data_IF_083068618286
#
_entry.id   IF_083068618286
#
_cell.length_a   1.000
_cell.length_b   1.000
_cell.length_c   1.000
_cell.angle_alpha   90.00
_cell.angle_beta   90.00
_cell.angle_gamma   90.00
#
_symmetry.space_group_name_H-M   'P 1'
#
loop_
_entity.id
_entity.type
_entity.pdbx_description
1 polymer ?
#
# COMPACT_ATOMS: atom_id res chain seq x y z
N UNK A 1 5.59 -22.00 -13.65
CA UNK A 1 4.29 -21.25 -13.47
C UNK A 1 4.19 -21.34 -11.85
N UNK A 2 3.90 -20.33 -10.71
CA UNK A 2 3.61 -20.25 -9.34
C UNK A 2 2.07 -20.60 -9.23
N UNK A 3 1.82 -21.89 -8.13
CA UNK A 3 0.41 -21.94 -7.90
C UNK A 3 -0.58 -20.59 -7.87
N UNK A 4 -1.70 -20.72 -8.08
CA UNK A 4 -2.62 -19.99 -7.75
C UNK A 4 -3.00 -20.38 -6.55
N UNK A 5 -3.07 -18.97 -5.66
CA UNK A 5 -3.94 -19.12 -4.32
C UNK A 5 -5.14 -19.47 -4.12
N UNK A 6 -5.42 -20.33 -3.10
CA UNK A 6 -7.02 -20.48 -2.79
C UNK A 6 -7.92 -19.80 -2.70
N UNK A 7 -9.26 -19.45 -2.77
CA UNK A 7 -10.51 -18.61 -2.42
C UNK A 7 -10.30 -18.41 -1.38
N UNK A 8 -10.06 -18.87 -0.46
CA UNK A 8 -9.77 -18.45 1.01
C UNK A 8 -8.43 -18.03 1.68
N UNK A 9 -7.33 -18.16 0.63
CA UNK A 9 -6.45 -17.41 1.61
C UNK A 9 -6.50 -15.71 0.96
N UNK A 10 -7.38 -16.09 -0.38
CA UNK A 10 -7.48 -14.74 -1.06
C UNK A 10 -8.65 -13.67 -0.54
N UNK A 11 -9.63 -14.40 0.06
CA UNK A 11 -10.58 -13.55 0.96
C UNK A 11 -10.28 -13.11 2.34
N UNK A 12 -8.95 -14.10 3.19
CA UNK A 12 -8.64 -13.76 4.33
C UNK A 12 -7.80 -13.12 4.14
N UNK A 13 -6.57 -12.20 3.03
CA UNK A 13 -5.99 -11.70 2.74
C UNK A 13 -6.92 -9.98 2.61
N UNK A 14 -7.90 -10.32 1.66
CA UNK A 14 -8.56 -9.10 1.67
C UNK A 14 -9.16 -8.82 2.75
N UNK A 15 -9.40 -9.59 3.47
CA UNK A 15 -10.40 -9.28 4.89
C UNK A 15 -8.97 -8.82 5.86
N UNK A 16 -8.15 -9.20 6.12
CA UNK A 16 -7.48 -8.84 7.37
C UNK A 16 -6.72 -7.40 6.34
N UNK A 17 -6.69 -7.25 5.78
CA UNK A 17 -6.40 -5.73 4.61
C UNK A 17 -7.27 -4.71 4.47
N UNK A 18 -8.23 -5.45 4.36
CA UNK A 18 -9.80 -4.09 4.92
C UNK A 18 -9.97 -3.34 5.79
N UNK A 19 -9.39 -2.24 5.60
CA UNK A 19 -9.73 -1.47 6.90
C UNK A 19 -8.40 -0.32 7.09
N UNK A 20 -8.10 0.43 8.35
CA UNK A 20 -7.14 1.62 8.46
C UNK A 20 -5.99 0.76 9.08
N UNK A 21 -4.54 1.13 8.52
CA UNK A 21 -3.69 0.68 9.30
C UNK A 21 -2.55 1.74 9.19
N UNK A 22 -1.92 1.48 10.65
CA UNK A 22 -1.12 2.71 10.86
C UNK A 22 0.43 1.64 10.94
N UNK A 23 1.64 2.85 10.58
CA UNK A 23 2.88 1.75 10.56
C UNK A 23 4.04 2.98 11.62
N UNK A 24 4.64 2.28 11.88
CA UNK A 24 5.78 2.83 12.83
C UNK A 24 7.03 3.27 12.00
N UNK A 25 7.97 3.76 12.17
CA UNK A 25 8.59 4.37 11.52
C UNK A 25 9.91 2.31 10.89
N UNK A 26 9.85 1.50 11.01
CA UNK A 26 10.63 0.34 10.57
C UNK A 26 9.51 -0.16 9.50
N UNK A 27 7.88 0.44 9.05
CA UNK A 27 6.84 -1.02 8.74
C UNK A 27 6.16 -1.59 9.47
N UNK A 28 6.18 -1.48 10.74
CA UNK A 28 5.25 -2.69 11.79
C UNK A 28 4.19 -1.35 12.29
N UNK A 29 3.16 -2.27 11.77
CA UNK A 29 1.88 -2.34 11.87
C UNK A 29 1.95 -2.05 13.63
N UNK A 30 0.96 -0.49 13.87
CA UNK A 30 0.77 -0.28 15.18
C UNK A 30 -0.36 0.99 15.19
N UNK A 31 -1.70 0.33 15.39
CA UNK A 31 -2.86 1.32 15.01
C UNK A 31 -2.85 2.02 16.54
N UNK A 32 -2.15 2.04 17.64
CA UNK A 32 -2.19 2.49 18.76
C UNK A 32 -1.71 4.48 18.67
N UNK A 33 -0.86 4.25 17.51
CA UNK A 33 0.12 6.01 16.99
C UNK A 33 -0.92 7.16 16.48
N UNK A 34 -1.83 6.56 15.75
CA UNK A 34 -2.94 7.64 14.95
C UNK A 34 -4.24 7.24 14.67
N UNK A 35 -5.50 7.37 15.07
CA UNK A 35 -6.90 7.02 15.17
C UNK A 35 -7.03 7.21 13.61
N UNK A 36 -8.34 6.69 13.23
CA UNK A 36 -8.74 6.75 12.25
C UNK A 36 -9.07 8.47 11.96
N UNK A 37 -10.09 8.75 12.52
CA UNK A 37 -10.75 10.38 12.59
C UNK A 37 -8.97 11.19 12.33
N UNK A 38 -8.57 11.22 13.14
CA UNK A 38 -6.99 11.87 12.68
C UNK A 38 -6.21 12.01 11.85
N UNK A 39 -6.67 10.36 11.03
CA UNK A 39 -6.00 10.39 9.64
C UNK A 39 -6.45 10.96 8.41
N UNK A 40 -8.12 10.43 8.92
CA UNK A 40 -9.20 11.24 8.06
C UNK A 40 -9.01 12.66 7.79
N UNK A 41 -8.81 13.17 9.15
CA UNK A 41 -8.67 14.55 8.62
C UNK A 41 -6.93 15.89 8.66
N UNK A 42 -6.42 14.55 8.43
CA UNK A 42 -5.13 14.77 7.73
C UNK A 42 -5.05 14.64 6.07
N UNK A 43 -6.24 13.86 5.75
CA UNK A 43 -6.48 14.00 4.40
C UNK A 43 -7.14 14.46 3.79
N UNK A 44 -8.01 15.01 4.60
CA UNK A 44 -8.84 16.24 4.42
C UNK A 44 -8.05 17.74 4.54
N UNK A 45 -7.46 17.35 4.82
CA UNK A 45 -6.31 18.85 5.93
C UNK A 45 -5.16 18.46 5.81
N UNK A 46 -4.08 18.49 4.76
CA UNK A 46 -2.73 18.25 4.67
C UNK A 46 -1.78 19.11 5.44
N UNK A 47 -2.49 20.19 5.87
CA UNK A 47 -1.28 21.29 6.81
C UNK A 47 -1.23 20.67 8.24
N UNK A 48 -1.78 19.84 8.48
CA UNK A 48 -1.81 19.22 9.73
C UNK A 48 -0.97 17.71 9.92
N UNK A 49 -0.48 17.46 8.51
CA UNK A 49 0.84 16.52 9.03
C UNK A 49 2.09 16.96 8.74
N UNK A 50 3.07 16.35 10.04
CA UNK A 50 4.04 16.91 10.66
C UNK A 50 5.35 15.77 10.84
N UNK A 51 6.59 16.10 10.78
CA UNK A 51 7.87 15.37 10.26
C UNK A 51 7.25 14.00 11.23
N UNK A 52 6.46 14.00 12.32
CA UNK A 52 6.34 13.36 13.38
C UNK A 52 4.97 11.82 12.78
N UNK A 53 4.25 12.22 11.80
CA UNK A 53 2.98 11.40 11.89
C UNK A 53 3.39 10.21 10.74
N UNK A 54 2.80 9.44 11.67
CA UNK A 54 3.25 7.66 11.22
C UNK A 54 2.65 7.77 9.44
N UNK A 55 3.17 6.98 9.00
CA UNK A 55 2.47 6.19 7.79
C UNK A 55 1.75 5.19 8.30
N UNK A 56 0.34 5.75 7.27
CA UNK A 56 -1.21 5.28 7.50
C UNK A 56 -1.66 4.79 6.11
N UNK A 57 -2.47 4.22 6.12
CA UNK A 57 -3.41 3.26 4.84
C UNK A 57 -5.36 3.31 5.45
N UNK A 58 -5.37 3.57 4.30
CA UNK A 58 -7.03 2.91 4.22
C UNK A 58 -6.79 2.83 3.14
N UNK A 59 -7.57 1.29 3.37
CA UNK A 59 -8.09 -0.13 1.78
C UNK A 59 -9.19 -0.29 2.37
N UNK A 60 -10.06 -0.21 1.45
CA UNK A 60 -11.24 -0.81 0.85
C UNK A 60 -11.14 -1.94 -0.13
N UNK A 61 -12.32 -2.96 0.13
CA UNK A 61 -12.56 -3.70 -0.87
C UNK A 61 -13.81 -3.95 -1.60
N UNK A 62 -14.01 -3.71 -2.51
CA UNK A 62 -15.38 -4.22 -2.85
C UNK A 62 -15.98 -5.56 -3.90
N UNK A 63 -15.60 -6.51 -3.77
CA UNK A 63 -15.74 -7.36 -4.97
C UNK A 63 -14.34 -7.89 -5.04
N UNK A 64 -13.79 -7.41 -6.61
CA UNK A 64 -12.48 -7.58 -6.93
C UNK A 64 -12.40 -5.98 -7.01
N UNK A 65 -12.83 -4.77 -6.58
CA UNK A 65 -12.15 -3.31 -6.63
C UNK A 65 -11.31 -3.30 -5.46
N UNK A 66 -10.37 -2.46 -5.58
CA UNK A 66 -9.83 -1.93 -4.46
C UNK A 66 -9.66 -0.69 -4.83
N UNK A 67 -9.78 0.21 -3.26
CA UNK A 67 -9.56 1.37 -3.62
C UNK A 67 -8.30 1.57 -2.07
N UNK A 68 -7.53 2.65 -2.21
CA UNK A 68 -5.96 2.76 -1.31
C UNK A 68 -6.17 4.28 -1.27
N UNK A 69 -6.22 4.63 -0.08
CA UNK A 69 -5.74 6.69 0.25
C UNK A 69 -4.39 6.09 1.50
N UNK A 70 -3.50 6.97 1.33
CA UNK A 70 -2.68 7.03 2.93
C UNK A 70 -1.54 7.89 2.78
N UNK A 71 -0.90 7.97 3.15
CA UNK A 71 0.48 8.77 3.08
C UNK A 71 1.42 7.91 3.90
N UNK A 72 2.86 8.03 3.12
CA UNK A 72 4.11 7.82 3.62
C UNK A 72 4.77 9.07 3.40
N UNK A 73 5.53 8.86 4.72
CA UNK A 73 6.99 10.20 5.02
C UNK A 73 7.79 9.58 4.38
N UNK A 74 8.67 8.58 3.79
CA UNK A 74 10.02 8.00 3.15
C UNK A 74 9.71 7.96 1.61
N UNK A 75 8.74 8.59 0.77
CA UNK A 75 8.81 8.75 -0.51
C UNK A 75 9.95 9.27 -1.24
N UNK A 76 10.41 8.35 -2.08
CA UNK A 76 11.63 8.96 -2.43
C UNK A 76 11.41 8.86 -4.44
N UNK A 77 10.84 10.06 -4.66
CA UNK A 77 10.87 10.32 -6.08
C UNK A 77 12.02 9.83 -7.07
N UNK A 78 12.41 9.24 -8.09
CA UNK A 78 13.48 8.85 -8.78
C UNK A 78 14.57 9.65 -9.22
N UNK A 79 13.93 11.23 -9.34
CA UNK A 79 15.07 12.24 -9.73
C UNK A 79 15.12 13.44 -8.62
N UNK A 80 15.65 12.26 -7.48
CA UNK A 80 15.62 13.43 -6.13
C UNK A 80 16.46 12.64 -5.34
N UNK A 81 17.29 13.31 -4.39
CA UNK A 81 17.98 12.63 -3.53
C UNK A 81 17.88 12.62 -2.03
N UNK A 82 16.48 13.31 -1.57
CA UNK A 82 15.81 13.43 -0.49
C UNK A 82 14.65 12.34 -0.07
N UNK A 83 13.82 12.18 0.85
CA UNK A 83 12.67 11.50 0.68
C UNK A 83 11.83 13.02 1.20
N UNK A 84 10.35 13.00 0.19
CA UNK A 84 9.33 13.72 0.61
C UNK A 84 8.12 12.69 0.84
N UNK A 85 7.42 13.47 2.35
CA UNK A 85 6.30 13.02 2.60
C UNK A 85 5.28 13.17 1.00
N UNK A 86 3.72 11.83 1.32
CA UNK A 86 3.34 11.80 0.27
C UNK A 86 2.28 11.25 0.71
N UNK A 87 1.10 12.07 0.13
CA UNK A 87 -0.42 11.43 0.01
C UNK A 87 -0.27 10.56 -1.39
N UNK A 88 -0.78 9.75 -0.98
CA UNK A 88 -0.94 8.39 -2.20
C UNK A 88 -2.51 8.19 -2.25
N UNK A 89 -2.87 7.95 -3.57
CA UNK A 89 -4.38 6.97 -3.87
C UNK A 89 -4.33 6.70 -5.40
N UNK A 90 -4.55 5.06 -4.73
CA UNK A 90 -4.55 3.61 -5.84
C UNK A 90 -6.26 3.02 -5.79
N UNK A 91 -7.15 3.26 -7.14
CA UNK A 91 -8.23 2.32 -7.53
C UNK A 91 -8.08 1.63 -8.60
N UNK A 92 -8.25 -0.02 -8.19
CA UNK A 92 -8.18 -0.48 -9.41
C UNK A 92 -9.17 -1.75 -9.24
N UNK A 93 -9.20 -2.91 -10.24
CA UNK A 93 -9.42 -3.92 -10.05
C UNK A 93 -8.58 -5.16 -9.85
N UNK A 94 -8.53 -6.47 -8.93
CA UNK A 94 -7.75 -7.41 -8.67
C UNK A 94 -8.39 -8.09 -9.97
N UNK A 95 -6.97 -8.96 -10.81
CA UNK A 95 -7.15 -9.85 -11.72
C UNK A 95 -6.50 -11.08 -11.16
N UNK A 96 -5.54 -11.09 -10.74
CA UNK A 96 -4.86 -12.61 -10.77
C UNK A 96 -4.15 -12.42 -9.42
N UNK A 97 -3.53 -13.67 -8.81
CA UNK A 97 -3.03 -13.86 -7.31
C UNK A 97 -1.95 -14.94 -7.66
N UNK A 98 -0.62 -14.89 -7.25
CA UNK A 98 0.44 -15.51 -7.05
C UNK A 98 0.55 -15.74 -6.12
N UNK A 99 1.46 -16.62 -5.41
CA UNK A 99 2.40 -16.51 -4.58
C UNK A 99 3.56 -15.97 -4.43
N UNK A 100 4.41 -15.34 -3.63
CA UNK A 100 5.51 -14.31 -3.99
C UNK A 100 6.76 -15.11 -3.89
N UNK A 101 6.97 -16.22 -3.65
CA UNK A 101 8.28 -16.49 -3.92
C UNK A 101 7.83 -18.22 -4.04
N UNK A 102 8.21 -19.48 -4.44
CA UNK A 102 8.01 -20.29 -5.50
C UNK A 102 8.20 -21.41 -4.49
N UNK A 103 9.28 -21.95 -3.28
CA UNK A 103 9.66 -23.04 -2.65
C UNK A 103 10.13 -23.33 -1.34
N UNK A 104 9.65 -21.89 -0.58
CA UNK A 104 9.67 -22.59 0.97
C UNK A 104 8.83 -21.52 1.51
N UNK A 105 8.28 -22.32 2.52
CA UNK A 105 7.59 -22.01 4.19
C UNK A 105 5.69 -21.40 4.13
N UNK A 106 4.99 -22.53 4.04
CA UNK A 106 4.10 -21.79 3.94
C UNK A 106 3.22 -20.41 4.61
N UNK A 107 4.46 -20.32 5.93
CA UNK A 107 4.34 -19.37 6.92
C UNK A 107 4.78 -17.76 5.97
N UNK A 108 5.69 -17.82 5.09
CA UNK A 108 5.73 -16.69 4.43
C UNK A 108 4.34 -16.54 3.25
N UNK A 109 2.85 -15.82 3.96
CA UNK A 109 1.97 -16.07 3.08
C UNK A 109 2.08 -14.83 1.67
N UNK A 110 3.24 -13.97 1.45
CA UNK A 110 2.90 -13.23 0.71
C UNK A 110 2.22 -13.74 -0.57
N UNK A 111 1.49 -12.81 -0.68
CA UNK A 111 0.62 -12.65 -2.62
C UNK A 111 0.90 -11.62 -3.41
N UNK A 112 1.38 -12.05 -4.30
CA UNK A 112 1.92 -11.13 -5.53
C UNK A 112 0.78 -11.14 -6.63
N UNK A 113 -0.34 -9.85 -6.03
CA UNK A 113 -1.67 -9.56 -6.86
C UNK A 113 -1.25 -8.50 -7.99
N UNK A 114 -1.73 -8.60 -9.77
CA UNK A 114 -1.85 -8.68 -10.28
C UNK A 114 -3.36 -7.51 -10.47
N UNK A 115 -3.21 -6.79 -10.87
CA UNK A 115 -3.72 -5.71 -10.93
C UNK A 115 -4.69 -4.57 -11.83
N UNK A 116 -5.17 -3.89 -12.32
CA UNK A 116 -5.65 -3.54 -13.56
C UNK A 116 -6.22 -2.02 -12.74
N UNK A 117 -5.47 -1.09 -12.73
CA UNK A 117 -5.64 0.16 -12.43
C UNK A 117 -7.22 0.98 -13.10
N UNK A 118 -8.00 1.81 -12.31
CA UNK A 118 -9.18 2.21 -13.19
C UNK A 118 -8.84 4.14 -13.15
N UNK A 119 -7.96 3.95 -12.55
CA UNK A 119 -7.33 5.47 -12.83
C UNK A 119 -6.00 5.75 -12.19
N UNK A 120 -5.19 6.00 -12.46
CA UNK A 120 -3.67 6.54 -12.58
C UNK A 120 -3.61 6.92 -11.00
N UNK A 121 -2.59 5.52 -10.67
CA UNK A 121 -1.91 5.84 -9.22
C UNK A 121 -1.69 7.57 -9.01
N UNK A 122 -2.34 8.36 -8.08
CA UNK A 122 -1.67 9.29 -7.62
C UNK A 122 -0.95 9.77 -6.65
N UNK A 123 0.27 10.40 -6.83
CA UNK A 123 0.96 10.34 -5.45
C UNK A 123 1.12 11.91 -5.13
N UNK A 124 0.55 12.89 -4.45
CA UNK A 124 0.63 14.43 -3.88
C UNK A 124 1.99 14.42 -3.14
N UNK A 125 2.99 15.18 -3.41
CA UNK A 125 4.24 15.28 -2.84
C UNK A 125 4.06 16.30 -1.68
N UNK A 126 4.20 16.39 -1.00
CA UNK A 126 4.26 17.63 0.55
C UNK A 126 4.55 18.44 0.48
N UNK A 127 6.24 18.04 -0.11
CA UNK A 127 6.79 19.14 -0.02
C UNK A 127 6.91 20.21 -1.29
N UNK A 128 6.69 19.82 -2.21
CA UNK A 128 6.34 20.54 -3.87
C UNK A 128 5.46 20.77 -4.32
N UNK A 129 4.60 20.70 -3.62
CA UNK A 129 3.02 20.62 -3.96
C UNK A 129 2.46 20.35 -5.01
N UNK A 130 2.93 18.78 -5.40
CA UNK A 130 2.71 19.30 -6.70
C UNK A 130 1.73 17.55 -6.76
N UNK A 131 0.75 17.19 -7.65
CA UNK A 131 0.88 15.50 -7.98
C UNK A 131 1.75 14.95 -8.59
N UNK A 132 2.15 13.57 -8.75
CA UNK A 132 2.61 12.98 -9.78
C UNK A 132 2.12 11.40 -10.19
N UNK A 133 2.21 11.30 -10.82
CA UNK A 133 1.58 9.61 -11.53
C UNK A 133 2.90 8.54 -12.30
N UNK A 134 3.18 7.74 -11.10
CA UNK A 134 4.23 6.89 -11.10
C UNK A 134 4.00 6.06 -12.00
N UNK A 135 5.11 5.11 -13.07
CA UNK A 135 5.05 4.52 -13.85
C UNK A 135 4.70 2.82 -13.07
N UNK A 136 3.24 3.08 -12.29
CA UNK A 136 3.00 1.69 -11.81
C UNK A 136 2.41 0.45 -12.81
N UNK A 137 3.48 -0.52 -12.55
CA UNK A 137 3.31 -1.92 -12.80
C UNK A 137 2.08 -2.71 -13.33
N UNK A 138 1.60 -2.74 -12.43
CA UNK A 138 -0.09 -3.48 -12.06
C UNK A 138 0.20 -4.34 -10.98
N UNK A 139 0.95 -4.27 -9.91
CA UNK A 139 1.34 -5.38 -8.99
C UNK A 139 1.69 -4.74 -7.92
N UNK A 140 0.53 -5.35 -6.73
CA UNK A 140 0.54 -5.56 -5.25
C UNK A 140 1.24 -6.34 -4.96
N UNK A 141 1.97 -6.62 -4.02
CA UNK A 141 2.40 -7.23 -3.00
C UNK A 141 1.62 -7.24 -1.13
N UNK A 142 0.84 -8.16 -1.24
CA UNK A 142 -0.48 -8.25 0.20
C UNK A 142 0.79 -9.14 1.05
N UNK A 143 1.42 -8.22 1.93
CA UNK A 143 2.35 -8.88 3.09
C UNK A 143 1.81 -9.31 3.95
N UNK A 144 2.34 -10.67 4.63
CA UNK A 144 1.74 -11.21 5.35
C UNK A 144 2.95 -11.89 6.63
N UNK A 145 2.65 -11.74 7.72
CA UNK A 145 3.76 -12.28 9.28
C UNK A 145 2.42 -12.91 10.33
N UNK A 146 3.14 -13.80 10.37
CA UNK A 146 2.43 -14.45 11.50
C UNK A 146 0.99 -15.12 11.36
N UNK A 147 0.67 -15.24 10.14
CA UNK A 147 -0.11 -15.77 9.73
C UNK A 147 -1.65 -15.02 9.08
N UNK A 148 -1.02 -13.69 9.19
CA UNK A 148 -2.12 -12.07 8.83
C UNK A 148 -1.24 -11.41 7.78
N UNK A 149 -2.24 -11.15 7.13
CA UNK A 149 -1.75 -9.82 6.57
C UNK A 149 -1.50 -8.67 6.89
N UNK A 150 -0.83 -8.33 6.72
CA UNK A 150 -0.04 -6.56 7.37
C UNK A 150 -0.41 -5.45 6.62
N UNK A 151 -0.08 -5.52 5.27
CA UNK A 151 0.55 -4.54 4.54
C UNK A 151 0.19 -4.81 3.27
N UNK A 152 0.03 -3.72 2.19
CA UNK A 152 -0.39 -3.96 1.14
C UNK A 152 1.11 -2.42 0.46
N UNK A 153 2.22 -3.43 -0.67
CA UNK A 153 3.27 -2.59 -0.78
C UNK A 153 3.05 -2.57 -2.41
N UNK A 154 3.66 -1.35 -3.33
CA UNK A 154 3.22 -0.98 -4.86
C UNK A 154 4.27 -0.68 -5.01
N UNK A 155 5.60 -1.18 -6.34
CA UNK A 155 6.18 -0.93 -6.94
C UNK A 155 6.23 -0.70 -8.61
N UNK A 156 7.10 0.56 -8.78
CA UNK A 156 7.20 0.93 -10.17
C UNK A 156 7.95 -0.35 -11.51
N UNK A 157 7.38 0.10 -12.49
CA UNK A 157 8.46 -0.80 -13.26
C UNK A 157 9.92 -0.05 -13.70
N UNK A 158 10.18 0.82 -13.57
CA UNK A 158 11.13 1.57 -13.85
C UNK A 158 12.76 1.43 -12.63
N UNK A 159 12.28 1.09 -11.39
CA UNK A 159 12.99 1.12 -10.17
C UNK A 159 12.72 -0.08 -9.24
N UNK A 160 13.49 -0.32 -7.80
CA UNK A 160 13.06 -1.27 -6.68
C UNK A 160 12.85 0.00 -5.83
N UNK A 161 12.39 1.36 -6.30
CA UNK A 161 11.13 2.30 -5.08
C UNK A 161 9.75 1.43 -5.08
N UNK A 162 9.62 1.66 -3.68
CA UNK A 162 8.03 1.47 -3.51
C UNK A 162 7.24 2.67 -3.20
N UNK A 163 5.91 2.55 -4.08
CA UNK A 163 5.42 3.65 -3.58
C UNK A 163 4.69 3.82 -2.66
N UNK A 164 4.30 2.71 -1.91
CA UNK A 164 3.74 2.82 -0.78
C UNK A 164 4.07 1.31 -0.17
#
# INVERSE_FOLDING_TARGET
MHPTPSKELLLKAMTDLHGFHVYSGLDRRDNSLLSREEASRMLADNSLITGETPNFMFVSFSGNDIDIIGYNQYYRPKSQDYRSPMIYRYHGQLKRAVYSLPHMAPQIGDLKVTSKPIENVQLWLLNEKKTVYPDFNGTLTFQSWSGEYIDISAFTTRSWDSIF
#
